data_IF_720299733337
#
_entry.id   IF_720299733337
#
_cell.length_a   1.000
_cell.length_b   1.000
_cell.length_c   1.000
_cell.angle_alpha   90.00
_cell.angle_beta   90.00
_cell.angle_gamma   90.00
#
_symmetry.space_group_name_H-M   'P 1'
#
loop_
_entity.id
_entity.type
_entity.pdbx_description
1 polymer ?
#
# COMPACT_ATOMS: atom_id res chain seq x y z
N UNK A 1 7.18 18.24 -89.34
CA UNK A 1 6.94 17.22 -88.67
C UNK A 1 8.14 16.34 -88.64
N UNK A 2 9.33 16.57 -89.01
CA UNK A 2 10.59 15.50 -88.91
C UNK A 2 11.46 16.61 -87.97
N UNK A 3 11.38 17.54 -87.63
CA UNK A 3 12.34 18.23 -86.71
C UNK A 3 12.05 17.46 -85.05
N UNK A 4 10.06 17.93 -85.07
CA UNK A 4 9.90 17.39 -83.45
C UNK A 4 9.89 16.29 -82.81
N UNK A 5 10.21 15.18 -84.03
CA UNK A 5 10.12 13.44 -84.05
C UNK A 5 11.95 13.74 -83.86
N UNK A 6 12.71 14.20 -83.87
CA UNK A 6 14.06 14.47 -83.75
C UNK A 6 14.22 14.83 -82.31
N UNK A 7 13.53 16.17 -82.00
CA UNK A 7 13.54 16.49 -80.79
C UNK A 7 13.12 15.70 -79.45
N UNK A 8 11.98 14.88 -80.00
CA UNK A 8 11.40 13.66 -78.96
C UNK A 8 12.75 12.75 -78.97
N UNK A 9 13.09 12.02 -79.57
CA UNK A 9 14.29 11.37 -79.98
C UNK A 9 15.15 12.16 -78.78
N UNK A 10 15.83 12.75 -78.77
CA UNK A 10 16.74 13.16 -78.13
C UNK A 10 16.31 13.09 -76.79
N UNK A 11 15.14 13.58 -76.18
CA UNK A 11 14.71 13.59 -75.10
C UNK A 11 14.28 12.44 -74.69
N UNK A 12 13.98 10.98 -75.13
CA UNK A 12 13.46 9.66 -74.95
C UNK A 12 14.15 9.35 -73.80
N UNK A 13 15.14 9.44 -73.53
CA UNK A 13 16.09 9.02 -72.54
C UNK A 13 15.93 9.75 -71.29
N UNK A 14 15.65 10.63 -71.05
CA UNK A 14 15.64 11.89 -69.84
C UNK A 14 13.84 11.39 -69.35
N UNK A 15 13.19 11.28 -70.35
CA UNK A 15 11.59 11.13 -69.43
C UNK A 15 11.72 9.23 -69.13
N UNK A 16 12.36 8.57 -69.61
CA UNK A 16 12.77 7.42 -69.29
C UNK A 16 13.21 7.38 -67.97
N UNK A 17 14.35 7.97 -67.74
CA UNK A 17 14.78 8.43 -66.46
C UNK A 17 14.16 8.51 -65.44
N UNK A 18 13.17 9.80 -65.75
CA UNK A 18 12.69 10.23 -64.66
C UNK A 18 11.16 9.31 -64.04
N UNK A 19 10.87 8.49 -65.25
CA UNK A 19 9.69 7.58 -64.56
C UNK A 19 10.45 6.30 -64.07
N UNK A 20 11.43 5.76 -64.32
CA UNK A 20 12.16 5.19 -63.22
C UNK A 20 12.11 5.65 -61.75
N UNK A 21 12.85 7.01 -61.55
CA UNK A 21 13.30 7.04 -60.51
C UNK A 21 11.61 7.62 -59.97
N UNK A 22 10.44 8.30 -60.59
CA UNK A 22 9.20 8.40 -60.29
C UNK A 22 8.71 6.83 -59.35
N UNK A 23 8.92 5.62 -60.37
CA UNK A 23 8.44 4.63 -59.76
C UNK A 23 9.40 4.01 -58.48
N UNK A 24 10.33 4.41 -58.43
CA UNK A 24 11.15 4.07 -57.61
C UNK A 24 11.05 4.65 -56.00
N UNK A 25 10.33 6.11 -56.18
CA UNK A 25 9.80 6.72 -55.11
C UNK A 25 8.30 6.09 -54.64
N UNK A 26 7.92 5.64 -55.92
CA UNK A 26 6.28 5.35 -55.31
C UNK A 26 6.41 4.08 -54.39
N UNK A 27 7.26 3.12 -54.83
CA UNK A 27 7.59 1.59 -54.49
C UNK A 27 8.49 1.70 -52.90
N UNK A 28 8.94 2.57 -52.42
CA UNK A 28 9.50 3.13 -51.26
C UNK A 28 8.25 3.48 -50.70
N UNK A 29 7.45 4.79 -50.64
CA UNK A 29 5.97 4.85 -50.48
C UNK A 29 4.93 3.62 -49.71
N UNK A 30 5.09 2.84 -50.98
CA UNK A 30 4.35 1.45 -50.58
C UNK A 30 4.55 0.61 -49.83
N UNK A 31 5.55 0.62 -49.77
CA UNK A 31 6.54 0.04 -48.67
C UNK A 31 6.53 0.59 -47.19
N UNK A 32 6.76 1.90 -46.94
CA UNK A 32 6.72 2.76 -45.46
C UNK A 32 5.58 2.60 -45.02
N UNK A 33 3.78 2.94 -45.87
CA UNK A 33 2.91 2.92 -45.76
C UNK A 33 2.04 1.17 -45.70
N UNK A 34 2.66 0.24 -46.17
CA UNK A 34 2.61 -1.01 -45.43
C UNK A 34 3.22 -1.60 -44.13
N UNK A 35 4.32 -1.11 -43.82
CA UNK A 35 5.30 -1.10 -42.54
C UNK A 35 4.65 -0.19 -41.60
N UNK A 36 3.93 0.38 -41.90
CA UNK A 36 3.39 1.48 -41.09
C UNK A 36 1.86 0.64 -40.64
N UNK A 37 1.20 0.39 -41.61
CA UNK A 37 -0.07 -0.31 -41.44
C UNK A 37 -0.14 -1.74 -40.32
N UNK A 38 1.35 -3.05 -40.93
CA UNK A 38 1.15 -3.65 -40.03
C UNK A 38 1.95 -3.85 -39.09
N UNK A 39 2.59 -2.53 -38.57
CA UNK A 39 2.84 -2.01 -36.85
C UNK A 39 1.71 -1.65 -36.22
N UNK A 40 0.59 -0.90 -36.75
CA UNK A 40 -0.39 -0.28 -36.19
C UNK A 40 -1.13 -1.58 -36.04
N UNK A 41 -1.73 -2.77 -37.41
CA UNK A 41 -2.25 -4.13 -36.92
C UNK A 41 -1.75 -4.63 -35.63
N UNK A 42 -0.62 -4.58 -35.57
CA UNK A 42 0.21 -5.67 -34.61
C UNK A 42 -0.55 -4.72 -33.05
N UNK A 43 -0.34 -3.82 -32.80
CA UNK A 43 -0.78 -2.86 -31.61
C UNK A 43 -1.79 -3.02 -31.34
N UNK A 44 -3.00 -2.67 -32.45
CA UNK A 44 -4.17 -2.91 -32.12
C UNK A 44 -4.67 -4.32 -31.72
N UNK A 45 -3.92 -5.69 -32.30
CA UNK A 45 -4.26 -7.18 -32.03
C UNK A 45 -4.06 -7.19 -30.54
N UNK A 46 -2.71 -6.60 -30.10
CA UNK A 46 -2.37 -6.60 -28.97
C UNK A 46 -2.91 -6.35 -28.19
N UNK A 47 -3.85 -4.89 -28.05
CA UNK A 47 -4.52 -4.14 -27.26
C UNK A 47 -6.03 -5.33 -27.49
N UNK A 48 -6.10 -5.89 -28.44
CA UNK A 48 -7.32 -6.19 -28.55
C UNK A 48 -7.38 -8.14 -28.56
N UNK A 49 -6.00 -8.58 -27.41
CA UNK A 49 -5.85 -10.05 -27.43
C UNK A 49 -6.28 -10.39 -26.58
N UNK A 50 -7.28 -11.14 -26.91
CA UNK A 50 -8.51 -11.89 -25.82
C UNK A 50 -9.90 -11.85 -26.24
N UNK A 51 -10.47 -10.45 -26.48
CA UNK A 51 -11.39 -10.34 -27.19
C UNK A 51 -11.87 -10.34 -28.51
N UNK A 52 -12.98 -10.65 -28.44
CA UNK A 52 -13.86 -11.13 -29.77
C UNK A 52 -14.31 -9.43 -30.30
N UNK A 53 -14.03 -9.65 -32.00
CA UNK A 53 -14.04 -8.53 -32.69
C UNK A 53 -14.77 -6.69 -32.66
N UNK A 54 -15.52 -7.18 -31.73
CA UNK A 54 -16.45 -6.18 -31.41
C UNK A 54 -16.60 -5.17 -30.24
N UNK A 55 -15.47 -5.43 -29.28
CA UNK A 55 -15.90 -4.98 -27.84
C UNK A 55 -14.47 -4.27 -27.00
N UNK A 56 -14.27 -2.81 -28.04
CA UNK A 56 -12.98 -2.22 -27.35
C UNK A 56 -13.54 -1.34 -26.03
N UNK A 57 -15.17 -0.84 -26.48
CA UNK A 57 -16.04 -0.58 -25.09
C UNK A 57 -16.22 -1.34 -24.61
N UNK A 58 -16.82 -2.68 -24.52
CA UNK A 58 -17.37 -2.76 -23.32
C UNK A 58 -16.00 -3.50 -22.75
N UNK A 59 -14.68 -4.03 -23.35
CA UNK A 59 -13.26 -3.74 -22.42
C UNK A 59 -13.43 -2.67 -21.71
N UNK A 60 -13.41 -1.50 -22.28
CA UNK A 60 -13.10 0.03 -21.55
C UNK A 60 -14.25 0.08 -20.34
N UNK A 61 -15.52 -0.30 -20.59
CA UNK A 61 -16.37 -0.27 -19.47
C UNK A 61 -15.75 -1.34 -18.52
N UNK A 62 -15.84 -2.53 -18.69
CA UNK A 62 -15.13 -3.29 -17.82
C UNK A 62 -14.33 -3.16 -17.04
N UNK A 63 -13.21 -2.34 -17.45
CA UNK A 63 -11.84 -1.63 -16.43
C UNK A 63 -12.72 -0.72 -15.66
N UNK A 64 -13.56 0.24 -16.16
CA UNK A 64 -13.99 1.40 -15.67
C UNK A 64 -14.98 0.63 -14.37
N UNK A 65 -15.55 -0.41 -14.49
CA UNK A 65 -16.20 -1.30 -13.70
C UNK A 65 -15.21 -1.63 -12.67
N UNK A 66 -14.18 -2.02 -12.79
CA UNK A 66 -13.53 -2.78 -11.77
C UNK A 66 -12.89 -1.74 -10.94
N UNK A 67 -12.61 -1.10 -11.67
CA UNK A 67 -11.54 0.13 -10.75
C UNK A 67 -12.76 0.96 -9.52
N UNK A 68 -13.89 1.00 -10.24
CA UNK A 68 -15.54 1.26 -9.30
C UNK A 68 -15.25 0.77 -8.28
N UNK A 69 -15.17 -0.73 -8.46
CA UNK A 69 -15.59 -1.68 -7.66
C UNK A 69 -14.06 -1.82 -6.38
N UNK A 70 -12.78 -1.51 -6.98
CA UNK A 70 -11.59 -1.61 -6.80
C UNK A 70 -11.89 -0.13 -5.38
N UNK A 71 -12.40 1.07 -5.96
CA UNK A 71 -12.37 2.33 -5.21
C UNK A 71 -13.32 1.51 -4.13
N UNK A 72 -14.54 1.05 -4.37
CA UNK A 72 -15.73 0.87 -3.07
C UNK A 72 -14.66 -0.19 -2.19
N UNK A 73 -14.12 -1.50 -2.82
CA UNK A 73 -13.38 -1.96 -1.50
C UNK A 73 -12.39 -1.11 -0.97
N UNK A 74 -11.92 -0.44 -1.73
CA UNK A 74 -10.35 0.32 -0.96
C UNK A 74 -11.01 1.31 0.20
N UNK A 75 -12.46 1.97 0.01
CA UNK A 75 -13.02 2.27 0.93
C UNK A 75 -13.53 1.93 2.13
N UNK A 76 -13.92 0.57 1.82
CA UNK A 76 -14.07 -0.51 2.82
C UNK A 76 -13.07 -0.68 3.71
N UNK A 77 -12.04 -1.18 2.98
CA UNK A 77 -10.80 -1.61 3.63
C UNK A 77 -10.59 -0.43 4.37
N UNK A 78 -10.17 0.64 4.35
CA UNK A 78 -9.71 1.82 4.77
C UNK A 78 -10.33 2.25 6.54
N UNK A 79 -11.94 2.16 5.58
CA UNK A 79 -12.81 2.16 7.26
C UNK A 79 -12.70 1.28 8.52
N UNK A 80 -12.55 0.08 7.90
CA UNK A 80 -11.81 -0.92 8.80
C UNK A 80 -11.12 -1.60 9.33
N UNK A 81 -9.76 -0.23 8.78
CA UNK A 81 -8.48 -0.12 9.64
C UNK A 81 -8.83 0.96 10.06
N UNK A 82 -9.45 1.74 9.94
CA UNK A 82 -9.03 2.85 11.30
C UNK A 82 -10.29 2.67 12.05
N UNK A 83 -11.07 2.08 12.12
CA UNK A 83 -12.21 0.83 13.15
C UNK A 83 -10.88 0.24 14.04
N UNK A 84 -10.24 -0.39 13.49
CA UNK A 84 -9.27 -1.55 13.45
C UNK A 84 -8.43 -0.65 14.71
N UNK A 85 -7.48 0.14 13.80
CA UNK A 85 -6.72 0.87 14.70
C UNK A 85 -7.10 1.81 15.86
N UNK A 86 -8.15 2.51 15.88
CA UNK A 86 -9.12 2.88 17.30
C UNK A 86 -9.39 1.93 18.12
N UNK A 87 -9.44 0.75 18.24
CA UNK A 87 -9.48 -0.25 19.09
C UNK A 87 -8.36 -0.72 19.94
N UNK A 88 -7.54 -1.18 18.39
CA UNK A 88 -5.95 -1.58 19.27
C UNK A 88 -5.15 -0.30 20.19
N UNK A 89 -5.72 0.96 19.67
CA UNK A 89 -5.47 2.32 20.34
C UNK A 89 -5.25 1.99 21.75
N UNK A 90 -6.53 1.54 22.53
CA UNK A 90 -7.05 1.21 23.70
C UNK A 90 -7.04 -0.56 24.09
N UNK A 91 -5.85 -0.95 23.36
CA UNK A 91 -5.68 -3.05 23.89
C UNK A 91 -4.61 -2.41 25.22
N UNK A 92 -3.87 -3.16 25.89
CA UNK A 92 -2.72 -3.15 26.79
C UNK A 92 -1.48 -3.73 25.50
N UNK A 93 -0.68 -2.61 25.58
CA UNK A 93 0.68 -3.17 24.61
C UNK A 93 1.78 -2.79 25.35
N UNK A 94 1.88 -2.28 26.53
CA UNK A 94 2.55 -1.70 27.24
C UNK A 94 2.66 -2.84 28.59
N UNK A 95 3.35 -2.88 29.42
CA UNK A 95 3.42 -4.08 30.42
C UNK A 95 5.05 -4.01 30.90
N UNK A 96 5.08 -4.15 32.74
CA UNK A 96 5.93 -4.12 33.11
C UNK A 96 5.46 -5.29 34.70
N UNK A 97 6.85 -5.53 35.04
CA UNK A 97 6.21 -6.15 36.22
C UNK A 97 7.41 -6.67 37.59
N UNK A 98 7.15 -6.51 38.31
CA UNK A 98 8.38 -6.54 39.39
C UNK A 98 7.89 -7.73 40.76
N UNK A 99 8.62 -8.40 41.14
CA UNK A 99 8.26 -8.72 42.57
C UNK A 99 9.13 -8.09 43.56
N UNK A 100 8.59 -8.38 44.88
CA UNK A 100 9.30 -7.50 46.00
C UNK A 100 9.18 -8.59 47.58
N UNK A 101 9.57 -8.20 48.59
CA UNK A 101 9.14 -8.16 50.04
C UNK A 101 8.97 -6.87 50.21
N UNK A 102 7.43 -7.06 51.08
CA UNK A 102 6.83 -6.26 51.43
C UNK A 102 6.80 -5.93 53.05
N UNK A 103 7.03 -6.60 53.16
CA UNK A 103 7.47 -7.25 55.36
C UNK A 103 8.50 -8.35 55.27
N UNK A 104 9.54 -8.22 56.45
CA UNK A 104 10.40 -8.40 56.58
C UNK A 104 10.12 -10.23 57.25
N UNK A 105 9.40 -10.55 57.47
CA UNK A 105 8.60 -11.70 58.18
C UNK A 105 8.66 -12.89 57.13
N UNK A 106 8.30 -12.31 55.88
CA UNK A 106 8.03 -13.71 54.86
C UNK A 106 9.00 -14.03 54.00
N UNK A 107 9.32 -15.36 53.69
CA UNK A 107 10.03 -15.51 53.14
C UNK A 107 10.11 -15.10 52.15
N UNK A 108 10.23 -14.86 50.98
CA UNK A 108 11.13 -15.02 49.86
C UNK A 108 10.03 -13.68 48.98
N UNK A 109 10.02 -13.27 47.88
CA UNK A 109 9.74 -11.94 47.22
C UNK A 109 8.33 -12.24 46.44
N UNK A 110 7.47 -12.54 47.38
CA UNK A 110 5.52 -13.41 47.24
C UNK A 110 5.02 -11.92 46.62
N UNK A 111 5.03 -10.76 47.20
CA UNK A 111 4.58 -9.86 46.47
C UNK A 111 5.06 -9.36 45.27
N UNK A 112 4.22 -8.50 44.65
CA UNK A 112 4.19 -7.85 43.07
C UNK A 112 3.33 -6.95 42.95
N UNK A 113 4.15 -6.08 42.18
CA UNK A 113 3.28 -4.75 40.92
C UNK A 113 3.50 -5.06 39.99
N UNK A 114 2.43 -4.64 39.20
CA UNK A 114 2.21 -4.97 37.38
C UNK A 114 1.80 -3.93 36.70
N UNK A 115 2.25 -2.95 36.11
CA UNK A 115 1.58 -2.11 35.17
C UNK A 115 1.28 -2.49 33.78
N UNK A 116 0.03 -2.28 33.46
CA UNK A 116 -0.27 -2.86 32.08
C UNK A 116 -1.36 -1.64 31.74
N UNK A 117 -0.39 -0.85 30.35
CA UNK A 117 -1.01 0.38 29.84
C UNK A 117 -1.34 0.09 28.65
N UNK A 118 -2.16 1.10 28.20
CA UNK A 118 -2.04 0.91 26.71
C UNK A 118 -1.34 2.17 25.94
N UNK A 119 -1.51 2.63 24.38
CA UNK A 119 -0.38 3.26 23.79
C UNK A 119 -0.80 4.31 24.30
N UNK A 120 -1.19 5.04 24.80
CA UNK A 120 -1.56 6.53 25.77
C UNK A 120 -0.98 6.49 27.00
N UNK A 121 -0.71 5.33 27.55
CA UNK A 121 -0.65 5.61 29.12
C UNK A 121 -1.30 5.47 29.94
N UNK A 122 -2.69 5.16 29.15
CA UNK A 122 -3.98 4.74 30.09
C UNK A 122 -3.94 2.98 30.45
N UNK A 123 -4.31 2.62 31.76
CA UNK A 123 -4.69 1.27 32.12
C UNK A 123 -4.32 1.27 33.59
N UNK A 124 -4.26 0.31 34.07
CA UNK A 124 -3.95 -0.30 35.26
C UNK A 124 -2.59 -0.28 35.87
N UNK A 125 -2.53 -0.68 37.52
CA UNK A 125 -1.74 -1.05 37.73
C UNK A 125 -2.01 -2.20 39.24
N UNK A 126 -1.85 -3.50 39.10
CA UNK A 126 -2.63 -4.36 40.40
C UNK A 126 -1.02 -4.75 41.21
N UNK A 127 -1.36 -4.49 42.23
CA UNK A 127 -0.43 -4.87 43.28
C UNK A 127 -0.80 -6.09 44.31
N UNK A 128 -0.38 -7.33 44.50
CA UNK A 128 -0.34 -7.99 45.14
C UNK A 128 0.72 -7.82 46.52
N UNK A 129 -0.05 -7.79 47.83
CA UNK A 129 0.72 -7.67 48.69
C UNK A 129 0.64 -8.99 49.89
N UNK A 130 1.60 -9.76 49.86
CA UNK A 130 1.71 -10.96 50.78
C UNK A 130 2.49 -11.10 52.00
N UNK A 131 1.32 -11.07 53.09
CA UNK A 131 1.15 -11.45 54.45
C UNK A 131 1.29 -12.49 54.77
N UNK A 132 2.37 -13.24 56.16
CA UNK A 132 1.63 -14.30 56.71
C UNK A 132 0.59 -15.08 56.66
N UNK A 133 -0.16 -13.98 57.02
CA UNK A 133 -1.41 -14.27 57.68
C UNK A 133 -2.54 -13.72 56.59
N UNK A 134 -2.19 -12.67 55.98
CA UNK A 134 -2.96 -12.32 54.87
C UNK A 134 -2.72 -11.76 53.96
N UNK A 135 -3.02 -12.34 52.52
CA UNK A 135 -2.99 -11.36 51.11
C UNK A 135 -4.13 -10.56 50.67
N UNK A 136 -3.60 -9.18 50.20
CA UNK A 136 -4.60 -8.51 49.42
C UNK A 136 -4.08 -7.81 48.36
N UNK A 137 -5.10 -8.45 47.20
CA UNK A 137 -4.44 -7.38 45.95
C UNK A 137 -5.91 -6.23 45.68
N UNK A 138 -4.84 -5.60 45.52
CA UNK A 138 -5.43 -4.13 44.75
C UNK A 138 -5.22 -3.37 43.41
N UNK A 139 -6.04 -3.11 42.65
CA UNK A 139 -5.57 -1.83 41.41
C UNK A 139 -6.01 -0.66 41.77
N UNK A 140 -5.11 -0.02 40.77
CA UNK A 140 -4.83 1.27 40.84
C UNK A 140 -4.80 1.79 39.34
N UNK A 141 -6.01 2.90 38.92
CA UNK A 141 -6.03 3.27 38.03
C UNK A 141 -5.10 4.27 37.32
N UNK A 142 -4.66 4.21 35.98
CA UNK A 142 -3.46 4.92 35.10
C UNK A 142 -4.26 5.91 34.24
N UNK A 143 -4.13 7.33 34.00
CA UNK A 143 -4.79 8.29 33.20
C UNK A 143 -3.52 8.95 33.19
N UNK A 144 -3.11 8.95 31.06
CA UNK A 144 -2.02 9.15 30.89
C UNK A 144 -1.00 9.27 31.46
N UNK A 145 -0.29 7.83 32.10
CA UNK A 145 0.82 7.62 32.82
C UNK A 145 0.80 8.47 34.25
N UNK A 146 -0.21 9.08 34.91
CA UNK A 146 -0.41 9.30 36.22
C UNK A 146 -1.29 8.50 36.89
N UNK A 147 -1.50 8.08 38.36
CA UNK A 147 -2.63 7.84 39.18
C UNK A 147 -2.72 8.94 40.06
N UNK A 148 -4.41 8.96 39.96
CA UNK A 148 -4.68 9.71 41.38
C UNK A 148 -5.23 9.06 42.41
N UNK A 149 -4.15 8.07 43.18
CA UNK A 149 -3.81 7.71 43.83
C UNK A 149 -2.36 7.43 44.09
N UNK A 150 -2.21 7.59 45.44
CA UNK A 150 -0.78 7.45 45.89
C UNK A 150 -0.09 6.26 45.50
N UNK A 151 0.84 6.20 44.78
CA UNK A 151 2.01 5.05 44.41
C UNK A 151 3.07 5.05 45.64
N UNK A 152 3.21 3.37 46.26
CA UNK A 152 4.07 3.26 46.39
C UNK A 152 5.94 3.19 45.67
N UNK A 153 6.67 3.04 45.98
CA UNK A 153 8.21 3.10 45.68
C UNK A 153 8.11 1.77 44.06
N UNK A 154 7.43 0.58 45.10
CA UNK A 154 7.15 -0.45 43.80
C UNK A 154 6.50 0.05 42.96
N UNK A 155 4.89 0.51 43.05
CA UNK A 155 4.33 0.63 41.80
C UNK A 155 4.49 2.60 40.79
N UNK A 156 5.45 3.04 41.32
CA UNK A 156 6.03 3.88 40.57
C UNK A 156 6.91 3.71 39.87
N UNK A 157 7.82 2.78 40.49
CA UNK A 157 8.97 1.92 39.47
C UNK A 157 8.62 0.67 38.30
N UNK A 158 7.42 0.16 38.52
CA UNK A 158 6.89 -0.49 37.57
C UNK A 158 6.01 0.63 36.73
N UNK A 159 5.72 1.12 37.34
CA UNK A 159 5.01 2.23 36.37
C UNK A 159 6.37 3.24 35.21
N UNK A 160 6.75 4.14 35.62
CA UNK A 160 8.25 4.19 35.36
C UNK A 160 8.52 3.38 33.78
N UNK A 161 8.91 2.47 34.28
CA UNK A 161 9.55 0.87 33.39
C UNK A 161 8.47 0.89 32.45
N UNK A 162 7.27 0.50 32.59
CA UNK A 162 5.97 0.47 31.87
C UNK A 162 5.76 1.68 30.56
N UNK A 163 6.33 2.77 30.86
CA UNK A 163 5.71 4.31 30.19
C UNK A 163 7.36 4.19 29.20
N UNK A 164 8.53 3.80 29.54
CA UNK A 164 9.70 3.91 29.31
C UNK A 164 10.21 2.39 28.30
N UNK A 165 9.07 1.56 28.35
CA UNK A 165 9.38 0.44 27.26
C UNK A 165 8.64 0.88 26.08
#
# INVERSE_FOLDING_TARGET
>A
MQNIVQLINNFQVYILLGFLVLILILFILLITTNRSLNRLEKKYKRLMRGVNSTDLEELINSYLNKIDKTQENYKYMKDLYENLNKKFKKCIQKYSIIRYRAFEDVGSDLSFSIALLDENNDGIIITGIYGRNQSTTYAKPIDKGMSRYELSDEEKHVLNNCINN
#
